data_IF_321137904239
#
_entry.id   IF_321137904239
#
_cell.length_a   1.000
_cell.length_b   1.000
_cell.length_c   1.000
_cell.angle_alpha   90.00
_cell.angle_beta   90.00
_cell.angle_gamma   90.00
#
_symmetry.space_group_name_H-M   'P 1'
#
loop_
_entity.id
_entity.type
_entity.pdbx_description
1 polymer ?
#
# COMPACT_ATOMS: atom_id res chain seq x y z
N UNK A 1 19.63 -31.41 17.52
CA UNK A 1 19.60 -30.08 16.79
C UNK A 1 18.02 -30.25 15.63
N UNK A 2 17.38 -29.59 15.97
CA UNK A 2 15.88 -29.28 15.32
C UNK A 2 16.50 -28.22 14.01
N UNK A 3 16.22 -29.30 12.76
CA UNK A 3 15.48 -28.22 11.85
C UNK A 3 14.42 -27.56 11.77
N UNK A 4 14.23 -26.13 12.30
CA UNK A 4 13.27 -25.34 12.06
C UNK A 4 13.07 -25.54 10.05
N UNK A 5 11.23 -25.84 10.21
CA UNK A 5 10.89 -26.07 9.12
C UNK A 5 10.65 -24.78 8.26
N UNK A 6 10.82 -24.33 7.23
CA UNK A 6 10.86 -23.07 6.37
C UNK A 6 9.19 -23.21 6.00
N UNK A 7 8.61 -22.51 6.66
CA UNK A 7 6.93 -22.25 6.44
C UNK A 7 6.99 -21.43 4.98
N UNK A 8 7.52 -20.92 4.66
CA UNK A 8 7.77 -19.89 3.20
C UNK A 8 8.39 -20.51 1.84
N UNK A 9 7.50 -20.50 0.66
CA UNK A 9 8.37 -21.27 -0.41
C UNK A 9 9.77 -21.02 -0.64
N UNK A 10 10.83 -21.28 -1.18
CA UNK A 10 11.51 -21.20 -1.63
C UNK A 10 11.84 -19.76 -2.73
N UNK A 11 11.12 -19.63 -3.49
CA UNK A 11 10.94 -18.25 -4.38
C UNK A 11 10.81 -17.30 -3.62
N UNK A 12 10.14 -17.19 -2.42
CA UNK A 12 9.65 -16.35 -1.70
C UNK A 12 10.78 -16.20 -0.96
N UNK A 13 11.47 -16.77 0.06
CA UNK A 13 12.65 -16.87 0.55
C UNK A 13 14.44 -15.97 -0.40
N UNK A 14 14.13 -16.19 -1.62
CA UNK A 14 15.26 -15.64 -2.48
C UNK A 14 14.94 -14.28 -3.24
N UNK A 15 13.83 -13.82 -2.38
CA UNK A 15 13.22 -12.41 -2.87
C UNK A 15 14.10 -11.14 -1.88
N UNK A 16 14.78 -10.33 -2.50
CA UNK A 16 15.80 -9.88 -1.16
C UNK A 16 14.94 -8.34 -0.56
N UNK A 17 15.62 -7.83 0.43
CA UNK A 17 14.67 -6.75 0.79
C UNK A 17 14.47 -5.19 -0.06
N UNK A 18 13.47 -5.03 -0.18
CA UNK A 18 13.72 -3.72 -0.76
C UNK A 18 14.51 -2.13 -0.13
N UNK A 19 15.60 -2.24 -1.00
CA UNK A 19 16.79 -1.31 -0.99
C UNK A 19 15.86 0.31 -0.35
N UNK A 20 14.54 0.41 -1.70
CA UNK A 20 14.07 1.55 -1.19
C UNK A 20 13.17 1.57 0.14
N UNK A 21 13.03 0.99 0.88
CA UNK A 21 12.36 0.23 2.41
C UNK A 21 13.88 0.52 3.36
N UNK A 22 15.05 0.13 2.92
CA UNK A 22 15.94 0.52 3.64
C UNK A 22 16.35 1.82 3.63
N UNK A 23 16.73 2.66 2.43
CA UNK A 23 16.70 4.19 2.13
C UNK A 23 15.56 5.02 3.29
N UNK A 24 14.16 4.35 2.91
CA UNK A 24 13.82 5.50 3.91
C UNK A 24 13.39 5.04 5.01
N UNK A 25 14.38 3.77 6.03
CA UNK A 25 13.89 3.56 7.17
C UNK A 25 15.35 4.45 7.80
N UNK A 26 16.47 4.48 6.88
CA UNK A 26 17.92 5.28 7.41
C UNK A 26 17.20 6.59 7.48
N UNK A 27 16.56 7.48 6.17
CA UNK A 27 16.56 8.61 6.85
C UNK A 27 15.06 8.86 7.90
N UNK A 28 14.41 8.31 7.98
CA UNK A 28 13.28 8.16 9.22
C UNK A 28 14.11 8.92 10.36
N UNK A 29 14.95 8.15 10.33
CA UNK A 29 16.25 8.66 11.64
C UNK A 29 16.81 9.61 11.94
N UNK A 30 16.97 10.35 10.70
CA UNK A 30 18.20 11.58 10.34
C UNK A 30 17.39 12.94 10.42
N UNK A 31 17.44 14.28 11.13
CA UNK A 31 16.92 15.50 11.00
C UNK A 31 17.07 15.91 10.32
N UNK A 32 16.12 16.78 9.41
CA UNK A 32 16.16 17.88 8.66
C UNK A 32 16.42 17.07 6.83
N UNK A 33 16.47 16.14 6.79
CA UNK A 33 16.23 15.32 5.11
C UNK A 33 15.17 15.91 4.87
N UNK A 34 15.40 16.30 3.19
CA UNK A 34 14.65 16.18 2.74
C UNK A 34 14.10 15.38 1.29
N UNK A 35 12.75 14.62 1.86
CA UNK A 35 12.66 13.38 0.60
C UNK A 35 12.41 13.79 -0.65
N UNK A 36 13.11 13.47 -1.21
CA UNK A 36 13.01 13.32 -3.51
C UNK A 36 12.33 11.97 -3.54
N UNK A 37 12.84 10.81 -3.06
CA UNK A 37 11.89 9.41 -3.05
C UNK A 37 10.64 9.28 -3.81
N UNK A 38 9.64 10.16 -2.80
CA UNK A 38 8.16 10.26 -2.54
C UNK A 38 7.73 9.62 -3.62
N UNK A 39 6.83 8.01 -3.75
CA UNK A 39 6.43 7.82 -5.17
C UNK A 39 4.78 7.57 -5.24
N UNK A 40 3.91 8.74 -4.55
CA UNK A 40 2.87 9.50 -4.28
C UNK A 40 2.55 10.97 -4.60
N UNK A 41 1.44 11.64 -4.74
CA UNK A 41 1.27 13.03 -4.93
C UNK A 41 1.20 13.81 -3.78
N UNK A 42 1.29 15.01 -3.74
CA UNK A 42 1.70 15.74 -2.42
C UNK A 42 0.31 16.27 -2.17
N UNK A 43 -0.75 15.97 -2.72
CA UNK A 43 -2.11 16.70 -2.86
C UNK A 43 -3.03 16.36 -1.81
N UNK A 44 -3.85 16.46 -1.50
CA UNK A 44 -5.18 15.11 -1.01
C UNK A 44 -6.14 15.23 -2.22
N UNK A 45 -6.88 14.22 -2.16
CA UNK A 45 -7.97 13.96 -2.70
C UNK A 45 -8.83 15.01 -3.13
N UNK A 46 -9.30 15.29 -4.23
CA UNK A 46 -10.27 16.29 -4.75
C UNK A 46 -11.67 15.99 -3.87
N UNK A 47 -12.23 17.20 -3.32
CA UNK A 47 -13.20 17.02 -2.71
C UNK A 47 -14.61 16.07 -3.08
N UNK A 48 -14.72 16.52 -4.49
CA UNK A 48 -15.99 15.79 -5.29
C UNK A 48 -16.43 13.99 -5.06
N UNK A 49 -14.64 13.73 -5.39
CA UNK A 49 -14.15 12.21 -4.95
C UNK A 49 -14.50 11.40 -3.78
N UNK A 50 -14.29 12.33 -2.61
CA UNK A 50 -14.05 12.49 -1.42
C UNK A 50 -15.87 11.97 -1.29
N UNK A 51 -16.60 12.71 -2.05
CA UNK A 51 -17.74 13.18 -1.42
C UNK A 51 -18.69 11.81 -2.28
N UNK A 52 -18.06 11.32 -3.06
CA UNK A 52 -18.82 10.24 -4.08
C UNK A 52 -18.59 9.16 -3.21
N UNK A 53 -17.26 8.84 -2.28
CA UNK A 53 -17.26 8.02 -1.60
C UNK A 53 -17.88 7.69 -0.19
N UNK A 54 -18.23 8.88 0.21
CA UNK A 54 -18.91 9.30 1.44
C UNK A 54 -20.56 8.63 1.36
N UNK A 55 -20.61 8.91 -0.31
CA UNK A 55 -22.35 8.80 -0.46
C UNK A 55 -22.51 7.59 -0.85
N UNK A 56 -21.24 6.81 -1.17
CA UNK A 56 -21.42 5.15 -1.63
C UNK A 56 -22.05 4.38 -0.61
N UNK A 57 -21.00 5.06 0.85
CA UNK A 57 -21.06 4.35 2.01
C UNK A 57 -22.44 4.41 2.74
N UNK A 58 -23.29 5.66 2.34
CA UNK A 58 -24.53 6.15 3.24
C UNK A 58 -25.85 5.35 2.35
N UNK A 59 -25.18 4.80 0.79
CA UNK A 59 -26.49 3.70 0.31
C UNK A 59 -25.92 2.49 0.10
N UNK A 60 -24.98 2.35 1.33
CA UNK A 60 -24.76 0.86 1.64
C UNK A 60 -24.55 0.01 0.60
N UNK A 61 -23.51 0.68 -0.18
CA UNK A 61 -22.95 -0.14 -1.13
C UNK A 61 -21.49 -0.82 -0.10
N UNK A 62 -21.40 -1.46 0.44
CA UNK A 62 -20.31 -2.52 0.93
C UNK A 62 -20.42 -4.08 1.23
N UNK A 63 -21.50 -4.53 -0.13
CA UNK A 63 -21.05 -5.57 -0.45
C UNK A 63 -20.30 -6.13 -1.89
N UNK A 64 -20.39 -7.87 -1.56
CA UNK A 64 -19.28 -7.90 -3.13
C UNK A 64 -19.54 -7.46 -3.88
N UNK A 65 -19.01 -7.21 -5.24
CA UNK A 65 -19.25 -7.23 -6.54
C UNK A 65 -18.46 -8.20 -7.74
N UNK A 66 -18.74 -7.80 -8.92
CA UNK A 66 -17.69 -9.14 -9.78
C UNK A 66 -16.42 -9.12 -9.09
N UNK A 67 -15.77 -10.03 -9.26
CA UNK A 67 -14.46 -10.39 -9.76
C UNK A 67 -13.45 -9.06 -10.16
N UNK A 68 -14.11 -8.86 -11.79
CA UNK A 68 -13.91 -8.02 -12.29
C UNK A 68 -13.97 -6.37 -12.08
N UNK A 69 -14.87 -6.10 -11.01
CA UNK A 69 -15.31 -4.92 -10.68
C UNK A 69 -16.83 -4.37 -10.93
N UNK A 70 -16.78 -3.26 -10.28
CA UNK A 70 -18.34 -3.12 -10.77
C UNK A 70 -18.33 -2.33 -12.48
N UNK A 71 -19.53 -2.62 -13.15
CA UNK A 71 -19.75 -2.24 -14.64
C UNK A 71 -19.50 -0.54 -14.98
N UNK A 72 -19.48 -0.27 -13.48
CA UNK A 72 -19.47 1.91 -14.07
C UNK A 72 -18.27 1.72 -13.79
N UNK A 73 -17.21 0.82 -13.26
CA UNK A 73 -15.61 1.58 -13.24
C UNK A 73 -14.79 1.30 -14.21
#
# INVERSE_FOLDING_TARGET
>A
MNRLRNFVSQRIASVPPSGIRRFFDIAATMESVISLGIGEPDFTTPEPIVQAGIEALKRGETHYTSNSGLMEL
#
